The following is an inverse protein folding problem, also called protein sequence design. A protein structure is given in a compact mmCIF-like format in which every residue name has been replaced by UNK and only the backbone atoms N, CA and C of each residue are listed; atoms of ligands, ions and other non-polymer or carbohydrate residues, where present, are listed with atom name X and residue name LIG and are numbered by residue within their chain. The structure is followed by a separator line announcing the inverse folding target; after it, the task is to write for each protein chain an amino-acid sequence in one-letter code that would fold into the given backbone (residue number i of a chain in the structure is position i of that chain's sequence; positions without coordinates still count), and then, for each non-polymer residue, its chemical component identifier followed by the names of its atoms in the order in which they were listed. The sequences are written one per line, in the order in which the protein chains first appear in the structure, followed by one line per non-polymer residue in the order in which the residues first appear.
data_IF_800387264588
#
_entry.id   IF_800387264588
#
_cell.length_a   1.000
_cell.length_b   1.000
_cell.length_c   1.000
_cell.angle_alpha   90.00
_cell.angle_beta   90.00
_cell.angle_gamma   90.00
#
_symmetry.space_group_name_H-M   'P 1'
#
loop_
_entity.id
_entity.type
_entity.pdbx_description
1 polymer ?
#
# COMPACT_ATOMS: atom_id res chain seq x y z
N UNK A 1 40.55 -20.03 17.03
CA UNK A 1 39.72 -18.67 16.37
C UNK A 1 38.69 -19.03 15.64
N UNK A 2 37.13 -19.45 16.89
CA UNK A 2 36.26 -19.40 16.39
C UNK A 2 35.25 -18.56 15.47
N UNK A 3 34.72 -17.86 14.80
CA UNK A 3 33.90 -16.62 14.74
C UNK A 3 32.20 -17.31 14.93
N UNK A 4 31.95 -16.66 15.97
CA UNK A 4 30.30 -16.82 16.35
C UNK A 4 29.83 -16.03 15.86
N UNK A 5 28.72 -16.70 14.84
CA UNK A 5 27.84 -16.58 14.08
C UNK A 5 26.61 -15.93 15.22
N UNK A 6 26.20 -14.45 14.73
CA UNK A 6 25.42 -13.81 15.69
C UNK A 6 24.48 -14.15 15.02
N UNK A 7 23.50 -15.44 15.42
CA UNK A 7 21.98 -15.60 15.00
C UNK A 7 21.02 -14.05 15.46
N UNK A 8 20.75 -13.06 14.75
CA UNK A 8 19.48 -12.56 15.27
C UNK A 8 18.30 -13.04 15.54
N UNK A 9 17.85 -13.45 16.19
CA UNK A 9 16.33 -13.78 16.61
C UNK A 9 15.54 -12.38 16.95
N UNK A 10 14.41 -12.42 15.85
CA UNK A 10 13.44 -11.90 16.18
C UNK A 10 12.52 -12.46 16.90
N UNK A 11 12.69 -12.13 17.61
CA UNK A 11 11.70 -12.59 19.69
C UNK A 11 10.50 -11.93 18.80
N UNK A 12 9.13 -12.37 18.58
CA UNK A 12 8.13 -11.72 18.49
C UNK A 12 7.63 -11.96 20.12
N UNK A 13 7.28 -11.14 20.42
CA UNK A 13 6.77 -10.16 22.09
C UNK A 13 5.42 -10.78 21.81
N UNK A 14 4.76 -12.14 22.51
CA UNK A 14 3.70 -12.66 22.25
C UNK A 14 3.19 -11.42 23.20
N UNK A 15 2.43 -10.31 22.84
CA UNK A 15 1.47 -9.37 23.47
C UNK A 15 -0.28 -9.68 23.90
N UNK A 16 0.03 -10.97 24.47
CA UNK A 16 -1.40 -10.93 25.97
C UNK A 16 -1.53 -9.82 26.42
N UNK A 17 -2.75 -8.84 25.66
CA UNK A 17 -2.79 -8.04 26.55
C UNK A 17 -2.26 -6.76 27.58
N UNK A 18 -1.75 -5.82 27.09
CA UNK A 18 -2.04 -4.80 28.19
C UNK A 18 -0.35 -3.85 27.90
N UNK A 19 -1.21 -2.43 27.13
CA UNK A 19 -0.21 -0.96 27.05
C UNK A 19 0.72 -0.97 26.40
N UNK A 20 0.47 -0.81 25.38
CA UNK A 20 1.24 -0.50 24.43
C UNK A 20 0.45 0.55 22.68
N UNK A 21 -1.10 0.67 23.29
CA UNK A 21 -1.91 0.75 22.15
C UNK A 21 -2.60 2.65 22.31
N UNK A 22 -1.15 3.30 21.44
CA UNK A 22 -1.65 4.52 20.74
C UNK A 22 -2.51 4.57 19.92
N UNK A 23 -3.57 5.49 20.37
CA UNK A 23 -4.69 5.78 19.63
C UNK A 23 -4.51 5.58 18.08
N UNK A 24 -4.89 5.09 17.22
CA UNK A 24 -4.49 5.22 15.66
C UNK A 24 -5.00 6.51 15.34
N UNK A 25 -3.68 7.25 14.57
CA UNK A 25 -3.94 8.76 14.33
C UNK A 25 -3.90 8.95 12.54
N UNK A 26 -4.95 9.91 12.57
CA UNK A 26 -5.37 9.75 11.09
C UNK A 26 -3.98 11.36 10.40
N UNK A 27 -3.03 10.02 9.43
CA UNK A 27 -2.25 10.77 8.30
C UNK A 27 -2.90 11.73 8.16
N UNK A 28 -2.12 13.14 7.96
CA UNK A 28 -2.77 14.39 7.27
C UNK A 28 -4.30 15.12 7.59
N UNK A 29 -5.17 13.85 9.03
CA UNK A 29 -6.32 14.20 9.50
C UNK A 29 -6.90 13.37 8.49
N UNK A 30 -6.62 12.93 7.53
CA UNK A 30 -7.72 12.20 6.67
C UNK A 30 -8.07 10.89 7.27
N UNK A 31 -9.46 10.78 7.27
CA UNK A 31 -10.62 9.64 7.53
C UNK A 31 -10.79 8.42 6.47
N UNK A 32 -10.74 7.98 6.13
CA UNK A 32 -11.22 7.11 5.29
C UNK A 32 -12.41 6.20 4.96
N UNK A 33 -13.13 6.67 6.38
CA UNK A 33 -14.79 6.27 6.08
C UNK A 33 -15.47 7.26 6.00
N UNK A 34 -14.74 8.95 6.00
CA UNK A 34 -15.79 9.78 5.79
C UNK A 34 -15.28 10.46 4.27
N UNK A 35 -14.07 10.04 3.91
CA UNK A 35 -13.89 10.51 2.21
C UNK A 35 -14.78 9.11 1.09
N UNK A 36 -14.56 7.87 2.07
CA UNK A 36 -15.19 6.86 1.18
C UNK A 36 -16.66 7.26 0.95
N UNK A 37 -17.20 7.59 2.34
CA UNK A 37 -18.93 8.37 2.32
C UNK A 37 -18.94 9.59 1.16
N UNK A 38 -18.39 10.64 1.59
CA UNK A 38 -18.47 11.53 0.53
C UNK A 38 -18.50 11.24 -1.03
N UNK A 39 -17.36 10.46 -1.73
CA UNK A 39 -16.90 9.95 -2.20
C UNK A 39 -18.26 9.07 -3.48
N UNK A 40 -18.59 8.05 -2.66
CA UNK A 40 -19.78 7.55 -2.95
C UNK A 40 -21.01 8.35 -2.85
N UNK A 41 -21.54 9.20 -2.01
CA UNK A 41 -22.73 10.15 -2.38
C UNK A 41 -22.54 10.86 -2.74
N UNK A 42 -21.61 11.43 -3.32
CA UNK A 42 -20.95 12.41 -4.92
C UNK A 42 -20.72 12.07 -6.32
N UNK A 43 -20.82 10.22 -5.89
CA UNK A 43 -20.39 9.34 -7.28
C UNK A 43 -19.07 9.71 -7.81
N UNK A 44 -18.18 9.91 -7.03
CA UNK A 44 -16.55 10.58 -7.52
C UNK A 44 -15.53 9.57 -6.97
N UNK A 45 -14.29 9.81 -7.67
CA UNK A 45 -13.28 8.50 -7.34
C UNK A 45 -12.51 9.59 -6.66
N UNK A 46 -12.07 9.49 -5.72
CA UNK A 46 -10.97 9.83 -4.44
C UNK A 46 -9.72 10.36 -5.20
N UNK A 47 -9.19 11.65 -5.12
CA UNK A 47 -7.85 12.10 -5.71
C UNK A 47 -7.62 12.89 -4.28
N UNK A 48 -6.53 12.39 -4.25
CA UNK A 48 -5.38 12.67 -2.87
C UNK A 48 -4.53 13.54 -3.19
N UNK A 49 -4.96 14.61 -2.22
CA UNK A 49 -4.84 16.14 -2.23
C UNK A 49 -3.33 16.16 -1.49
N UNK A 50 -2.98 15.36 -0.83
CA UNK A 50 -1.83 15.13 -0.17
C UNK A 50 -0.16 14.60 -1.19
N UNK A 51 -0.55 13.71 -2.18
CA UNK A 51 -0.62 12.62 -2.74
C UNK A 51 -0.38 12.93 -4.65
N UNK A 52 -0.25 13.69 -4.72
CA UNK A 52 -0.55 14.25 -6.16
C UNK A 52 -0.54 13.46 -6.81
N UNK A 53 -1.21 12.66 -7.80
CA UNK A 53 -0.44 11.90 -8.99
C UNK A 53 0.00 13.05 -10.00
N UNK A 54 1.47 12.81 -9.71
CA UNK A 54 2.26 13.89 -11.19
C UNK A 54 3.87 13.24 -11.16
N UNK A 55 4.90 13.92 -12.21
CA UNK A 55 6.23 13.27 -11.95
C UNK A 55 6.35 13.52 -10.29
N UNK A 56 6.05 14.77 -9.52
CA UNK A 56 6.89 15.12 -8.46
C UNK A 56 6.67 13.75 -7.08
N UNK A 57 5.53 13.12 -7.32
CA UNK A 57 4.74 11.88 -6.90
C UNK A 57 6.14 10.43 -6.71
N UNK A 58 6.92 10.21 -8.31
CA UNK A 58 7.68 9.28 -8.84
C UNK A 58 8.68 9.41 -7.78
N UNK A 59 9.21 10.91 -7.06
CA UNK A 59 10.58 10.65 -6.37
C UNK A 59 11.71 12.00 -7.09
N UNK A 60 12.66 11.82 -6.68
CA UNK A 60 13.48 12.83 -7.32
C UNK A 60 15.10 11.99 -8.03
N UNK A 61 15.88 12.96 -8.67
CA UNK A 61 16.67 12.53 -9.16
C UNK A 61 16.41 11.68 -10.80
N UNK A 62 16.64 10.04 -10.07
CA UNK A 62 16.62 9.32 -11.38
C UNK A 62 15.23 8.95 -11.52
N UNK A 63 13.92 9.63 -10.69
CA UNK A 63 12.94 9.47 -10.67
C UNK A 63 12.32 10.68 -11.44
N UNK A 64 12.71 11.75 -10.92
CA UNK A 64 12.01 12.96 -11.35
C UNK A 64 11.77 13.46 -12.45
N UNK A 65 10.79 14.49 -13.02
CA UNK A 65 10.16 14.63 -13.90
C UNK A 65 11.23 14.88 -15.35
N UNK A 66 12.41 15.25 -15.12
CA UNK A 66 12.79 15.36 -16.24
C UNK A 66 14.02 13.96 -16.66
N UNK A 67 13.75 12.89 -16.23
CA UNK A 67 14.51 11.51 -16.05
C UNK A 67 13.96 10.59 -17.15
N UNK A 68 14.55 9.89 -17.90
CA UNK A 68 14.24 8.67 -18.64
C UNK A 68 13.45 7.97 -18.16
N UNK A 69 13.28 7.78 -16.87
CA UNK A 69 12.74 6.41 -16.06
C UNK A 69 11.23 7.10 -16.05
N UNK A 70 11.20 8.30 -15.67
CA UNK A 70 9.98 9.25 -15.74
C UNK A 70 9.08 9.37 -16.89
N UNK A 71 10.16 9.34 -17.93
CA UNK A 71 9.26 9.48 -19.15
C UNK A 71 8.41 8.34 -19.70
N UNK A 72 7.33 8.68 -20.28
CA UNK A 72 5.90 7.64 -20.46
C UNK A 72 5.09 6.98 -19.30
N UNK A 73 5.32 7.36 -18.13
CA UNK A 73 4.87 7.38 -17.02
C UNK A 73 3.34 7.93 -17.26
N UNK A 74 2.44 7.11 -16.82
CA UNK A 74 1.21 7.50 -16.31
C UNK A 74 0.66 6.87 -15.38
N UNK A 75 -0.17 7.68 -14.40
CA UNK A 75 -0.67 7.53 -13.27
C UNK A 75 -2.16 6.89 -13.69
N UNK A 76 -2.91 5.54 -13.44
CA UNK A 76 -3.77 4.92 -13.89
C UNK A 76 -4.33 4.15 -12.85
N UNK A 77 -5.48 4.11 -12.28
CA UNK A 77 -6.19 3.24 -11.37
C UNK A 77 -6.25 1.76 -12.05
N UNK A 78 -5.74 0.94 -10.95
CA UNK A 78 -6.01 -0.56 -11.60
C UNK A 78 -7.50 -0.50 -12.69
N UNK A 79 -8.61 -0.37 -12.76
CA UNK A 79 -9.39 -0.58 -13.27
C UNK A 79 -9.47 -0.08 -15.26
N UNK A 80 -8.06 0.86 -15.25
CA UNK A 80 -7.75 0.91 -16.13
C UNK A 80 -6.86 0.30 -17.60
N UNK A 81 -6.77 -0.42 -16.56
CA UNK A 81 -5.65 -1.73 -17.19
C UNK A 81 -5.48 -2.78 -17.04
N UNK A 82 -6.41 -3.27 -16.04
CA UNK A 82 -6.91 -4.55 -15.68
C UNK A 82 -8.50 -5.25 -15.44
N UNK A 83 -8.24 -6.23 -15.89
CA UNK A 83 -9.87 -6.63 -16.14
C UNK A 83 -10.78 -6.64 -15.13
N UNK A 84 -10.18 -7.32 -13.94
CA UNK A 84 -10.81 -8.30 -12.89
C UNK A 84 -9.71 -7.66 -11.54
N UNK A 85 -9.54 -6.62 -11.74
CA UNK A 85 -8.95 -5.56 -10.13
C UNK A 85 -9.55 -6.39 -8.82
N UNK A 86 -8.00 -6.89 -8.39
CA UNK A 86 -8.61 -7.28 -6.76
C UNK A 86 -7.79 -6.66 -5.55
N UNK A 87 -8.15 -6.32 -4.65
CA UNK A 87 -7.43 -5.70 -3.58
C UNK A 87 -6.70 -6.80 -2.95
N UNK A 88 -7.21 -8.09 -2.63
CA UNK A 88 -6.36 -9.34 -2.07
C UNK A 88 -7.27 -10.39 -2.47
N UNK A 89 -6.18 -11.21 -3.24
CA UNK A 89 -6.71 -12.44 -3.61
C UNK A 89 -7.19 -13.56 -2.25
N UNK A 90 -8.07 -14.38 -2.87
CA UNK A 90 -8.82 -15.37 -1.84
C UNK A 90 -7.32 -16.13 -0.97
N UNK A 91 -6.40 -16.35 -1.92
CA UNK A 91 -4.99 -17.04 -1.59
C UNK A 91 -4.05 -16.26 -1.59
N UNK A 92 -4.03 -15.13 0.20
CA UNK A 92 -3.05 -14.53 0.06
C UNK A 92 -1.42 -15.37 0.10
N UNK A 93 -1.17 -16.08 -1.06
CA UNK A 93 0.01 -16.80 -0.97
C UNK A 93 1.72 -16.55 -0.83
N UNK A 94 2.48 -16.96 -0.26
CA UNK A 94 3.14 -16.57 0.03
C UNK A 94 4.38 -16.17 -0.94
N UNK A 95 4.18 -15.79 -2.10
CA UNK A 95 4.93 -16.04 -2.97
C UNK A 95 4.39 -14.70 -3.89
N UNK A 96 3.36 -13.94 -3.35
CA UNK A 96 2.54 -13.11 -3.65
C UNK A 96 3.15 -11.50 -4.38
N UNK A 97 4.59 -11.49 -3.71
CA UNK A 97 5.08 -10.13 -4.79
C UNK A 97 6.07 -10.39 -4.94
N UNK A 98 6.22 -10.33 -6.20
CA UNK A 98 7.54 -10.18 -7.47
C UNK A 98 8.46 -9.64 -7.52
N UNK A 99 8.43 -8.23 -7.28
CA UNK A 99 9.31 -7.07 -7.37
C UNK A 99 8.70 -6.03 -6.05
N UNK A 100 10.17 -5.65 -5.81
CA UNK A 100 10.02 -4.28 -5.23
C UNK A 100 10.13 -3.70 -3.73
N UNK A 101 9.82 -5.19 -2.93
CA UNK A 101 9.58 -4.71 -1.32
C UNK A 101 9.59 -6.19 -0.40
N UNK A 102 10.84 -6.54 -0.45
CA UNK A 102 11.55 -7.89 0.79
C UNK A 102 9.99 -7.58 1.63
N UNK A 103 10.22 -6.77 2.54
CA UNK A 103 9.04 -5.91 3.31
C UNK A 103 7.70 -6.51 3.50
N UNK A 104 7.19 -5.78 2.31
CA UNK A 104 5.77 -6.77 1.51
C UNK A 104 5.62 -8.35 1.57
N UNK A 105 6.80 -8.55 1.16
CA UNK A 105 6.69 -10.34 1.16
C UNK A 105 6.93 -10.93 2.59
N UNK A 106 7.18 -10.51 3.47
CA UNK A 106 7.66 -11.12 4.30
C UNK A 106 6.43 -10.73 5.75
N UNK A 107 5.28 -9.39 5.77
CA UNK A 107 4.36 -9.16 6.23
C UNK A 107 3.31 -10.33 5.62
N UNK A 108 3.71 -10.94 4.88
CA UNK A 108 2.56 -12.51 4.51
C UNK A 108 2.75 -13.67 5.37
N UNK A 109 3.99 -13.14 6.23
CA UNK A 109 4.51 -14.02 6.90
C UNK A 109 3.97 -14.43 8.23
N UNK A 110 3.02 -12.95 8.50
CA UNK A 110 2.92 -12.88 10.06
C UNK A 110 1.08 -12.65 9.84
N UNK A 111 0.27 -13.16 9.27
CA UNK A 111 -1.36 -12.52 9.05
C UNK A 111 -1.83 -12.12 10.00
N UNK A 112 -1.72 -12.05 11.08
CA UNK A 112 -2.15 -10.83 11.89
C UNK A 112 -1.55 -9.52 12.29
N UNK A 113 0.17 -9.51 11.95
CA UNK A 113 0.04 -8.21 11.27
C UNK A 113 0.07 -7.18 9.96
N UNK A 114 -0.22 -8.58 9.14
CA UNK A 114 -0.94 -8.26 7.27
C UNK A 114 -2.25 -7.39 7.71
N UNK A 115 -3.19 -8.09 8.93
CA UNK A 115 -4.42 -7.65 8.78
C UNK A 115 -4.39 -6.22 9.62
N UNK A 116 -3.33 -6.08 10.63
CA UNK A 116 -2.93 -4.69 10.83
C UNK A 116 -2.68 -3.89 9.82
N UNK A 117 -1.76 -3.88 9.53
CA UNK A 117 -1.16 -3.33 8.28
C UNK A 117 -1.88 -2.84 7.16
N UNK A 118 -2.66 -3.68 6.79
CA UNK A 118 -3.81 -3.58 5.21
C UNK A 118 -5.65 -4.29 6.11
N UNK A 119 -5.81 -3.41 6.56
CA UNK A 119 -7.42 -3.93 6.92
C UNK A 119 -8.13 -4.65 6.00
N UNK A 120 -9.37 -5.45 6.67
CA UNK A 120 -9.72 -6.02 6.28
C UNK A 120 -11.26 -5.34 5.75
N UNK A 121 -12.03 -5.88 4.36
CA UNK A 121 -13.12 -4.84 3.96
C UNK A 121 -13.27 -3.95 3.17
N UNK A 122 -11.59 -3.67 1.90
CA UNK A 122 -11.64 -2.81 1.13
C UNK A 122 -11.46 -3.89 0.18
N UNK A 123 -11.58 -3.19 -0.93
CA UNK A 123 -12.78 -3.92 -2.46
C UNK A 123 -12.06 -3.02 -3.96
N UNK A 124 -12.24 -3.28 -4.91
CA UNK A 124 -12.46 -2.93 -5.99
C UNK A 124 -13.71 -3.17 -6.89
N UNK A 125 -14.40 -3.76 -5.93
CA UNK A 125 -15.73 -3.74 -6.59
C UNK A 125 -17.46 -3.29 -5.72
N UNK A 126 -17.76 -3.45 -4.60
CA UNK A 126 -18.69 -3.27 -3.76
C UNK A 126 -18.10 -1.99 -3.35
N UNK A 127 -18.75 -0.86 -3.50
CA UNK A 127 -19.01 0.74 -3.13
C UNK A 127 -17.42 0.88 -3.09
N UNK A 128 -16.91 0.87 -4.42
CA UNK A 128 -15.46 1.14 -4.68
C UNK A 128 -15.73 3.17 -5.15
N UNK A 129 -14.72 3.80 -4.62
CA UNK A 129 -14.59 5.04 -5.13
C UNK A 129 -13.23 5.38 -4.87
N UNK A 130 -12.19 4.36 -5.27
CA UNK A 130 -10.96 4.76 -5.30
C UNK A 130 -9.96 5.36 -4.42
N UNK A 131 -10.47 4.90 -3.27
CA UNK A 131 -10.01 4.89 -1.99
C UNK A 131 -9.76 3.93 -1.09
N UNK A 132 -8.64 3.82 -0.70
CA UNK A 132 -7.70 2.57 0.52
C UNK A 132 -7.29 3.07 1.49
N UNK A 133 -6.82 2.36 2.33
CA UNK A 133 -6.27 3.07 3.76
C UNK A 133 -5.32 1.67 4.11
N UNK A 134 -3.98 1.89 4.67
CA UNK A 134 -3.52 1.19 5.43
C UNK A 134 -2.64 1.97 7.11
N UNK A 135 -2.61 0.70 7.61
CA UNK A 135 -1.49 1.21 8.75
C UNK A 135 -0.14 0.97 9.07
N UNK A 136 0.35 1.87 9.47
CA UNK A 136 2.14 1.75 9.37
C UNK A 136 2.42 2.45 10.47
N UNK A 137 3.23 2.36 11.13
CA UNK A 137 4.03 2.56 12.19
C UNK A 137 4.98 3.42 12.22
N UNK A 138 4.55 4.54 12.59
CA UNK A 138 5.71 6.03 12.45
C UNK A 138 6.04 6.57 13.64
N UNK A 139 7.55 6.41 14.40
CA UNK A 139 7.52 6.86 15.83
C UNK A 139 6.96 6.58 16.72
N UNK A 140 7.09 5.17 16.92
CA UNK A 140 6.31 4.60 18.05
C UNK A 140 4.51 5.14 18.03
N UNK A 141 4.11 5.31 16.79
CA UNK A 141 2.42 5.41 17.00
C UNK A 141 2.03 4.82 15.79
N UNK A 142 0.85 4.22 15.05
CA UNK A 142 0.15 3.87 14.44
C UNK A 142 -0.36 4.95 13.18
N UNK A 143 -0.18 5.10 12.59
CA UNK A 143 -1.07 6.01 11.32
C UNK A 143 -1.41 5.74 10.66
N UNK A 144 -3.05 5.77 10.47
CA UNK A 144 -3.92 5.53 9.45
C UNK A 144 -3.80 6.21 8.14
N UNK A 145 -2.84 5.74 6.98
CA UNK A 145 -2.49 6.34 5.90
C UNK A 145 -4.20 6.53 4.80
N UNK A 146 -4.56 7.24 4.18
CA UNK A 146 -4.99 7.21 3.31
C UNK A 146 -4.77 7.25 1.69
N UNK A 147 -4.64 6.32 0.80
CA UNK A 147 -4.36 7.00 -0.46
C UNK A 147 -5.41 7.09 -1.47
N UNK A 148 -5.43 7.60 -2.88
CA UNK A 148 -6.07 6.89 -4.22
C UNK A 148 -5.35 5.89 -4.47
N UNK A 149 -6.08 5.01 -5.69
CA UNK A 149 -5.37 3.95 -6.16
C UNK A 149 -4.89 4.48 -7.66
N UNK A 150 -4.60 5.33 -7.81
CA UNK A 150 -3.75 6.06 -9.09
C UNK A 150 -2.17 5.54 -8.88
N UNK A 151 -1.90 4.36 -10.10
CA UNK A 151 -0.40 4.08 -9.37
C UNK A 151 0.75 4.02 -11.12
N UNK A 152 1.70 4.83 -11.01
CA UNK A 152 2.42 4.44 -11.82
C UNK A 152 2.60 3.38 -12.74
N UNK A 153 2.07 3.51 -14.50
CA UNK A 153 1.90 2.85 -15.13
C UNK A 153 2.95 3.14 -16.69
N UNK A 154 4.02 2.43 -16.92
CA UNK A 154 4.65 2.37 -17.85
C UNK A 154 3.97 1.50 -19.15
N UNK A 155 3.98 1.35 -20.21
CA UNK A 155 3.55 0.44 -21.27
C UNK A 155 2.83 -0.65 -20.32
N UNK A 156 1.69 -0.25 -19.89
CA UNK A 156 0.26 -1.01 -19.42
C UNK A 156 1.02 -2.07 -18.55
N UNK A 157 1.88 -1.97 -17.48
CA UNK A 157 2.58 -2.50 -16.74
C UNK A 157 3.09 -1.07 -15.75
N UNK A 158 2.69 -2.33 -14.13
CA UNK A 158 3.33 -1.35 -13.26
C UNK A 158 4.86 -0.99 -13.05
N UNK A 159 5.33 0.40 -12.86
CA UNK A 159 6.37 0.67 -12.62
C UNK A 159 7.20 -0.04 -11.24
N UNK A 160 6.46 -0.40 -10.35
CA UNK A 160 7.15 -0.33 -8.84
C UNK A 160 7.02 -1.89 -8.33
N UNK A 161 6.45 -2.07 -7.25
CA UNK A 161 5.56 -2.82 -6.59
C UNK A 161 5.01 -3.75 -7.70
N UNK A 162 4.98 -5.21 -7.86
CA UNK A 162 4.05 -5.93 -8.64
C UNK A 162 3.28 -7.17 -7.84
N UNK A 163 2.31 -7.36 -7.87
CA UNK A 163 1.80 -8.92 -7.02
C UNK A 163 2.43 -10.14 -8.27
N UNK A 164 2.71 -11.31 -7.58
CA UNK A 164 2.83 -12.43 -8.85
C UNK A 164 1.57 -12.46 -9.39
N UNK A 165 0.21 -12.64 -8.59
CA UNK A 165 -1.14 -12.15 -9.14
C UNK A 165 -1.28 -10.83 -9.86
N UNK A 166 -1.36 -10.96 -11.58
CA UNK A 166 -1.48 -9.71 -11.95
C UNK A 166 -2.73 -9.00 -11.82
N UNK A 167 -3.76 -9.17 -11.14
CA UNK A 167 -4.83 -8.64 -10.55
C UNK A 167 -5.14 -8.17 -9.62
N UNK A 168 -3.71 -8.27 -8.61
CA UNK A 168 -3.85 -8.37 -7.07
C UNK A 168 -3.09 -7.19 -6.50
N UNK A 169 -3.67 -6.02 -6.41
CA UNK A 169 -3.09 -4.44 -5.91
C UNK A 169 -3.25 -4.39 -4.26
N UNK A 170 -3.07 -4.86 -3.29
CA UNK A 170 -2.61 -4.49 -2.32
C UNK A 170 -1.01 -4.10 -1.96
N UNK A 171 -0.12 -4.76 -2.34
CA UNK A 171 1.07 -4.17 -2.56
C UNK A 171 1.73 -3.02 -3.16
N UNK A 172 0.72 -2.61 -4.05
CA UNK A 172 1.35 -1.59 -4.84
C UNK A 172 0.89 -0.49 -4.65
N UNK A 173 -0.03 -0.46 -3.44
CA UNK A 173 -1.31 0.52 -3.04
C UNK A 173 -0.58 0.71 -1.40
N UNK A 174 -0.05 -0.73 -0.98
CA UNK A 174 0.56 -0.42 0.61
C UNK A 174 2.13 0.52 0.46
N UNK A 175 3.24 0.20 -0.95
CA UNK A 175 4.37 0.41 -1.39
C UNK A 175 3.50 2.30 -1.21
N UNK A 176 2.52 2.45 -2.41
CA UNK A 176 2.34 4.07 -2.32
C UNK A 176 1.97 4.61 -0.94
N UNK A 177 1.43 4.22 -0.31
CA UNK A 177 0.64 4.90 1.01
C UNK A 177 2.50 4.91 2.35
N UNK A 178 3.43 4.26 1.75
CA UNK A 178 4.46 4.28 2.51
C UNK A 178 5.65 5.93 1.85
N UNK A 179 5.39 5.60 0.33
CA UNK A 179 6.18 6.68 0.11
C UNK A 179 5.67 8.51 -0.01
#
# INVERSE_FOLDING_TARGET
MASSSGRVTIQLVDEEAGVGGGRLQLFRGQSYEAIRAACLDSGILFRDPYFPAGPDALGYDQLGPDSEKAKGVKWMRPHEFCAEPKFICEDMSRTDVCQGSLAAASLTLYPRLLRRVVPPGQDFQHGYTGVFHFQLWQFGRWMDVVVDDRLPVREGKLMFVRSEQRNEFWAPLLEKAYA
#
